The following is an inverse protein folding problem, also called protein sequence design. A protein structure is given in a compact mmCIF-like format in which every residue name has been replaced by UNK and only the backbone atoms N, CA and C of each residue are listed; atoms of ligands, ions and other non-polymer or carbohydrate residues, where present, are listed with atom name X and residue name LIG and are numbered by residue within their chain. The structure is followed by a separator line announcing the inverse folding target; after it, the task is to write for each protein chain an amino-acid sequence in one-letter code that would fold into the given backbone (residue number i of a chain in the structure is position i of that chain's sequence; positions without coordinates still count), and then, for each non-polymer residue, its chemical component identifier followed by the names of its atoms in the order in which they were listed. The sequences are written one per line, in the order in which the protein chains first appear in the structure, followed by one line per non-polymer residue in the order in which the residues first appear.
data_IF_535952554205
#
_entry.id   IF_535952554205
#
_cell.length_a   1.000
_cell.length_b   1.000
_cell.length_c   1.000
_cell.angle_alpha   90.00
_cell.angle_beta   90.00
_cell.angle_gamma   90.00
#
_symmetry.space_group_name_H-M   'P 1'
#
loop_
_entity.id
_entity.type
_entity.pdbx_description
1 polymer ?
#
# COMPACT_ATOMS: atom_id res chain seq x y z
N UNK A 1 -11.76 -28.35 -8.27
CA UNK A 1 -10.34 -27.28 -8.32
C UNK A 1 -10.10 -27.07 -9.05
N UNK A 2 -11.41 -25.31 -9.51
CA UNK A 2 -11.38 -25.05 -11.22
C UNK A 2 -11.39 -23.68 -10.88
N UNK A 3 -10.87 -23.39 -9.45
CA UNK A 3 -11.73 -21.74 -9.41
C UNK A 3 -9.92 -20.28 -9.31
N UNK A 4 -9.09 -21.14 -9.35
CA UNK A 4 -7.62 -20.59 -9.00
C UNK A 4 -7.45 -19.60 -9.92
N UNK A 5 -7.60 -20.19 -11.42
CA UNK A 5 -7.40 -19.30 -12.49
C UNK A 5 -7.68 -18.53 -13.35
N UNK A 6 -9.57 -18.48 -12.65
CA UNK A 6 -10.41 -17.23 -12.78
C UNK A 6 -9.75 -15.88 -12.11
N UNK A 7 -9.54 -15.96 -11.23
CA UNK A 7 -8.99 -15.21 -9.97
C UNK A 7 -7.75 -14.39 -10.67
N UNK A 8 -6.44 -14.90 -11.23
CA UNK A 8 -5.16 -14.97 -11.49
C UNK A 8 -5.08 -13.84 -12.65
N UNK A 9 -6.19 -14.36 -13.19
CA UNK A 9 -6.47 -13.54 -14.71
C UNK A 9 -6.97 -12.17 -14.31
N UNK A 10 -7.86 -11.93 -13.23
CA UNK A 10 -8.41 -10.62 -13.05
C UNK A 10 -7.21 -9.83 -12.08
N UNK A 11 -6.69 -10.46 -11.22
CA UNK A 11 -5.45 -9.84 -10.73
C UNK A 11 -4.46 -9.39 -11.37
N UNK A 12 -4.48 -9.21 -12.82
CA UNK A 12 -3.46 -9.00 -13.81
C UNK A 12 -3.51 -7.46 -14.29
N UNK A 13 -5.24 -7.39 -14.40
CA UNK A 13 -6.17 -6.75 -15.29
C UNK A 13 -6.29 -5.32 -14.54
N UNK A 14 -7.11 -5.65 -13.23
CA UNK A 14 -7.60 -4.44 -12.63
C UNK A 14 -6.96 -2.87 -12.58
N UNK A 15 -7.49 -2.14 -13.44
CA UNK A 15 -6.24 -0.77 -13.15
C UNK A 15 -7.22 -0.25 -11.51
N UNK A 16 -5.78 0.54 -11.11
CA UNK A 16 -6.21 0.99 -9.75
C UNK A 16 -7.25 1.63 -9.37
N UNK A 17 -7.66 2.08 -10.47
CA UNK A 17 -9.61 3.02 -10.61
C UNK A 17 -10.72 2.51 -10.50
N UNK A 18 -10.45 1.02 -11.03
CA UNK A 18 -11.39 0.08 -11.02
C UNK A 18 -11.53 -0.73 -9.50
N UNK A 19 -10.35 -0.60 -9.15
CA UNK A 19 -10.26 -1.15 -8.01
C UNK A 19 -11.00 -0.07 -6.67
N UNK A 20 -10.42 0.65 -6.63
CA UNK A 20 -11.11 2.47 -6.25
C UNK A 20 -12.65 2.28 -6.56
N UNK A 21 -13.40 2.29 -7.61
CA UNK A 21 -15.11 2.46 -8.02
C UNK A 21 -15.21 1.33 -7.28
N UNK A 22 -14.74 0.25 -7.18
CA UNK A 22 -15.27 -0.76 -6.69
C UNK A 22 -15.44 -1.14 -4.90
N UNK A 23 -14.55 0.10 -4.47
CA UNK A 23 -15.22 0.48 -3.02
C UNK A 23 -13.78 0.00 -2.65
N UNK A 24 -12.87 -0.84 -3.17
CA UNK A 24 -11.29 -1.00 -2.62
C UNK A 24 -10.38 0.41 -2.13
N UNK A 25 -10.02 0.40 -0.76
CA UNK A 25 -9.73 1.79 -0.38
C UNK A 25 -7.91 1.38 0.01
N UNK A 26 -7.73 0.01 0.09
CA UNK A 26 -6.39 -0.22 0.74
C UNK A 26 -5.93 -1.58 0.05
N UNK A 27 -4.58 -1.86 -0.38
CA UNK A 27 -3.58 -2.71 -0.80
C UNK A 27 -3.15 -3.60 0.52
N UNK A 28 -3.43 -4.57 0.11
CA UNK A 28 -2.34 -5.74 1.78
C UNK A 28 -1.04 -5.61 0.59
N UNK A 29 0.09 -5.42 1.01
CA UNK A 29 1.73 -5.58 0.34
C UNK A 29 2.63 -6.60 1.39
N UNK A 30 3.17 -7.94 0.78
CA UNK A 30 4.04 -8.69 1.45
C UNK A 30 5.43 -8.22 0.74
N UNK A 31 6.20 -7.80 1.66
CA UNK A 31 7.80 -7.83 0.78
C UNK A 31 8.20 -9.59 1.00
N UNK A 32 8.39 -9.59 -0.16
CA UNK A 32 9.29 -11.49 -0.63
C UNK A 32 10.48 -11.34 0.20
N UNK A 33 11.33 -10.33 0.65
CA UNK A 33 12.99 -10.46 1.06
C UNK A 33 12.82 -10.45 2.50
N UNK A 34 12.05 -9.61 3.55
CA UNK A 34 11.75 -10.22 4.99
C UNK A 34 10.18 -10.31 5.64
N UNK A 35 9.75 -11.05 4.53
CA UNK A 35 8.46 -11.59 4.91
C UNK A 35 6.97 -10.51 6.00
N UNK A 36 7.51 -9.15 5.56
CA UNK A 36 6.85 -8.13 6.43
C UNK A 36 5.37 -7.60 5.50
N UNK A 37 4.43 -7.72 6.46
CA UNK A 37 2.94 -7.00 5.82
C UNK A 37 3.32 -5.57 5.92
N UNK A 38 2.54 -4.71 4.59
CA UNK A 38 2.00 -3.46 5.10
C UNK A 38 0.86 -2.99 4.59
N UNK A 39 0.76 -1.94 4.85
CA UNK A 39 -0.74 -1.41 4.24
C UNK A 39 -0.16 -0.26 3.09
N UNK A 40 -0.93 0.20 2.21
CA UNK A 40 -0.44 0.91 1.26
C UNK A 40 -2.26 1.51 0.78
N UNK A 41 -2.62 2.69 1.09
CA UNK A 41 -4.01 2.88 0.45
C UNK A 41 -3.99 3.38 -1.29
N UNK A 42 -4.79 2.87 -2.11
CA UNK A 42 -5.11 2.74 -3.16
C UNK A 42 -5.02 4.27 -4.00
N UNK A 43 -5.07 5.37 -3.04
CA UNK A 43 -4.75 6.79 -3.41
C UNK A 43 -3.26 6.61 -3.78
N UNK A 44 -2.98 6.81 -2.33
CA UNK A 44 -1.37 6.58 -2.66
C UNK A 44 -0.62 6.26 -3.91
N UNK A 45 -1.20 4.81 -4.35
CA UNK A 45 -0.65 4.05 -5.59
C UNK A 45 -0.94 4.69 -6.57
N UNK A 46 -2.06 5.05 -6.73
CA UNK A 46 -2.78 5.81 -7.85
C UNK A 46 -1.91 7.20 -8.24
N UNK A 47 -1.15 8.26 -6.84
CA UNK A 47 -0.91 9.31 -7.24
C UNK A 47 0.65 9.20 -7.49
N UNK A 48 1.18 8.08 -6.98
CA UNK A 48 2.50 7.41 -7.10
C UNK A 48 2.58 6.87 -8.91
N UNK A 49 1.69 6.38 -9.23
CA UNK A 49 1.91 5.11 -10.52
C UNK A 49 0.60 5.48 -11.77
N UNK A 50 -0.46 6.61 -11.08
CA UNK A 50 -1.55 6.86 -12.19
C UNK A 50 -2.25 5.92 -12.01
N UNK A 51 -3.42 6.15 -12.66
CA UNK A 51 -4.78 5.04 -11.99
C UNK A 51 -5.31 4.22 -13.34
N UNK A 52 -4.13 3.61 -14.07
CA UNK A 52 -3.92 2.85 -15.07
C UNK A 52 -3.26 1.63 -14.65
N UNK A 53 -2.91 2.29 -13.37
CA UNK A 53 -1.52 1.43 -13.15
C UNK A 53 -2.10 -0.30 -12.36
N UNK A 54 -1.55 -1.25 -13.20
CA UNK A 54 -2.14 -2.53 -12.21
C UNK A 54 -1.83 -3.36 -11.21
N UNK A 55 -2.20 -4.24 -10.35
CA UNK A 55 -1.49 -4.61 -9.40
C UNK A 55 -0.21 -4.88 -9.90
N UNK A 56 0.15 -5.62 -10.66
CA UNK A 56 1.33 -6.20 -11.31
C UNK A 56 2.20 -5.38 -11.33
N UNK A 57 1.96 -3.79 -11.80
CA UNK A 57 2.98 -2.72 -11.48
C UNK A 57 3.16 -2.40 -9.81
N UNK A 58 2.75 -2.30 -9.33
CA UNK A 58 2.52 -2.23 -7.84
C UNK A 58 3.23 -2.56 -7.31
N UNK A 59 3.09 -4.41 -7.63
CA UNK A 59 4.37 -5.31 -7.18
C UNK A 59 5.69 -4.96 -7.38
N UNK A 60 6.03 -4.84 -8.51
CA UNK A 60 7.41 -4.55 -9.04
C UNK A 60 7.69 -3.53 -8.16
N UNK A 61 7.05 -1.95 -8.21
CA UNK A 61 7.58 -1.52 -7.99
C UNK A 61 7.70 -0.36 -6.50
N UNK A 62 7.09 -1.34 -5.65
CA UNK A 62 7.19 -1.15 -4.24
C UNK A 62 8.33 -1.53 -3.64
N UNK A 63 9.05 -1.13 -2.28
CA UNK A 63 10.21 -1.60 -2.11
C UNK A 63 9.42 -1.72 -0.45
N UNK A 64 9.82 -2.69 -0.21
CA UNK A 64 9.56 -2.75 1.59
C UNK A 64 10.63 -1.65 2.52
N UNK A 65 9.86 -0.81 3.40
CA UNK A 65 10.38 -0.19 4.27
C UNK A 65 11.33 -0.66 5.56
N UNK A 66 11.07 -2.43 5.81
CA UNK A 66 12.20 -2.79 6.52
C UNK A 66 13.61 -3.18 6.06
N UNK A 67 13.41 -3.72 4.81
CA UNK A 67 14.73 -4.07 4.21
C UNK A 67 15.23 -3.56 2.76
N UNK A 68 14.66 -2.72 2.13
CA UNK A 68 14.69 -1.89 1.21
C UNK A 68 14.58 -2.78 -0.18
N UNK A 69 14.25 -4.23 0.20
CA UNK A 69 14.25 -5.25 -1.21
C UNK A 69 12.88 -4.57 -2.39
N UNK A 70 13.18 -4.40 -3.25
CA UNK A 70 12.11 -4.30 -4.49
C UNK A 70 11.10 -5.06 -5.01
N UNK A 71 10.36 -5.00 -4.76
CA UNK A 71 9.37 -6.13 -5.29
C UNK A 71 8.74 -6.23 -3.80
N UNK A 72 7.04 -7.07 -4.20
CA UNK A 72 6.22 -7.55 -3.06
C UNK A 72 4.74 -8.04 -3.94
N UNK A 73 4.41 -9.01 -3.16
CA UNK A 73 3.30 -9.82 -3.57
C UNK A 73 2.23 -8.36 -2.80
N UNK A 74 1.54 -8.53 -4.13
CA UNK A 74 0.04 -6.92 -3.73
C UNK A 74 -1.03 -7.92 -3.64
N UNK A 75 -2.02 -7.45 -2.81
CA UNK A 75 -3.37 -7.88 -3.21
C UNK A 75 -4.58 -6.57 -2.57
N UNK A 76 -5.65 -6.41 -3.07
CA UNK A 76 -6.71 -6.11 -2.47
C UNK A 76 -7.32 -6.52 -0.94
N UNK A 77 -7.08 -5.55 -0.13
CA UNK A 77 -7.56 -5.81 1.00
C UNK A 77 -8.01 -4.59 1.67
N UNK A 78 -9.53 -4.94 2.33
CA UNK A 78 -9.89 -3.46 3.32
C UNK A 78 -9.28 -4.28 4.78
N UNK A 79 -9.15 -3.07 5.33
CA UNK A 79 -8.29 -3.29 6.92
C UNK A 79 -10.04 -3.76 7.97
N UNK A 80 -9.67 -4.52 8.97
CA UNK A 80 -10.71 -4.99 9.68
C UNK A 80 -11.50 -2.98 9.98
N UNK A 81 -12.44 -3.18 10.47
CA UNK A 81 -13.46 -2.24 11.05
C UNK A 81 -13.00 -2.09 12.27
N UNK A 82 -13.57 -0.93 13.17
CA UNK A 82 -13.60 -0.29 14.43
C UNK A 82 -14.24 -1.85 15.16
N UNK A 83 -13.84 -2.38 16.11
CA UNK A 83 -15.11 -3.58 16.99
C UNK A 83 -14.55 -5.16 16.25
N UNK A 84 -14.34 -5.12 15.10
CA UNK A 84 -13.93 -6.37 14.58
C UNK A 84 -13.00 -7.08 14.96
N UNK A 85 -12.73 -8.43 15.11
CA UNK A 85 -11.66 -9.11 15.58
C UNK A 85 -10.63 -8.54 14.72
N UNK A 86 -9.49 -8.97 15.22
CA UNK A 86 -7.99 -7.98 14.28
C UNK A 86 -7.66 -6.92 13.91
N UNK A 87 -8.90 -6.08 14.81
CA UNK A 87 -8.94 -4.41 14.19
C UNK A 87 -7.70 -3.99 14.94
N UNK A 88 -7.39 -3.87 16.44
CA UNK A 88 -6.53 -3.71 17.05
C UNK A 88 -5.25 -4.24 16.73
N UNK A 89 -5.23 -5.47 15.89
CA UNK A 89 -3.89 -5.60 15.67
C UNK A 89 -3.37 -4.98 14.37
N UNK A 90 -4.19 -5.41 13.43
CA UNK A 90 -4.27 -3.93 12.33
C UNK A 90 -3.67 -2.41 13.16
N UNK A 91 -4.24 -1.96 13.75
CA UNK A 91 -4.22 -0.76 14.00
C UNK A 91 -2.84 -0.37 14.75
N UNK A 92 -2.62 -0.91 15.63
CA UNK A 92 -1.01 -1.12 16.11
C UNK A 92 0.08 -1.28 14.85
N UNK A 93 -0.16 -2.61 14.00
CA UNK A 93 0.76 -2.49 12.92
C UNK A 93 0.87 -1.26 11.83
N UNK A 94 -0.37 -0.84 11.83
CA UNK A 94 -0.40 0.47 11.19
C UNK A 94 0.29 1.35 11.89
N UNK A 95 -0.05 1.96 12.86
CA UNK A 95 0.51 2.97 13.89
C UNK A 95 2.40 3.17 13.54
N UNK A 96 2.60 1.60 13.79
CA UNK A 96 4.01 1.06 13.98
C UNK A 96 4.95 1.61 12.09
N UNK A 97 4.27 1.30 11.85
CA UNK A 97 4.58 1.55 10.20
C UNK A 97 4.84 3.36 9.67
N UNK A 98 3.58 3.87 10.49
CA UNK A 98 3.27 5.44 10.28
C UNK A 98 4.73 6.14 10.70
N UNK A 99 5.17 5.73 12.52
CA UNK A 99 5.96 6.14 12.83
C UNK A 99 7.55 5.74 11.98
N UNK A 100 7.66 4.68 11.43
CA UNK A 100 8.88 4.53 10.99
C UNK A 100 9.19 5.18 9.47
N UNK A 101 7.49 5.77 8.54
CA UNK A 101 7.43 6.44 7.85
C UNK A 101 7.78 7.62 7.94
N UNK A 102 7.13 8.55 8.91
CA UNK A 102 7.61 9.62 9.35
C UNK A 102 9.28 10.10 10.19
N UNK A 103 9.70 8.84 10.65
CA UNK A 103 11.16 9.35 10.76
C UNK A 103 11.87 9.75 9.78
N UNK A 104 11.59 8.40 8.07
CA UNK A 104 11.90 9.08 7.23
C UNK A 104 12.11 10.73 6.66
N UNK A 105 10.63 11.22 6.94
CA UNK A 105 10.00 12.78 6.55
C UNK A 105 11.32 13.62 7.25
N UNK A 106 11.57 12.92 8.59
CA UNK A 106 12.23 13.99 9.83
C UNK A 106 13.13 14.10 9.29
N UNK A 107 14.36 13.43 8.40
CA UNK A 107 15.19 13.61 7.29
C UNK A 107 15.56 14.50 6.65
N UNK A 108 13.81 14.68 6.06
CA UNK A 108 13.53 16.10 5.20
C UNK A 108 13.21 17.40 5.60
N UNK A 109 13.35 17.66 6.70
CA UNK A 109 13.24 19.05 7.18
C UNK A 109 13.65 20.12 5.83
N UNK A 110 13.77 19.32 4.85
CA UNK A 110 13.92 20.21 3.38
C UNK A 110 12.75 20.17 2.73
N UNK A 111 11.95 19.68 2.83
CA UNK A 111 10.56 19.74 2.59
C UNK A 111 9.16 20.44 3.22
N UNK A 112 9.39 21.72 2.85
CA UNK A 112 8.94 22.60 2.90
C UNK A 112 7.99 22.54 1.40
N UNK A 113 7.08 23.02 0.82
CA UNK A 113 6.86 23.31 -0.14
C UNK A 113 7.24 24.72 -0.27
N UNK A 114 8.15 25.33 -1.33
CA UNK A 114 8.40 26.85 -1.45
C UNK A 114 7.14 27.64 -0.91
N UNK A 115 6.61 28.53 -0.06
CA UNK A 115 5.87 29.23 -0.17
C UNK A 115 4.94 28.82 1.40
N UNK A 116 5.61 28.02 2.30
CA UNK A 116 4.84 27.98 3.72
C UNK A 116 6.13 28.49 4.90
N UNK A 117 7.25 28.51 4.69
CA UNK A 117 7.91 29.51 5.69
C UNK A 117 8.00 31.00 5.31
N UNK A 118 6.78 31.55 6.29
CA UNK A 118 7.13 33.19 6.66
C UNK A 118 5.29 33.29 7.02
N UNK A 119 5.77 33.80 8.96
CA UNK A 119 4.05 33.90 9.16
C UNK A 119 4.32 34.40 10.46
#
# INVERSE_FOLDING_TARGET
MENATHDAIRYAEGALATLKRAGCSNLRVFCLGCGHWHWLRIDDAIARLGASAGLVMVARRVRCHCCGTKGAHVEPEEPPGIGTPHYLAWALARRTWLRAELERFQDLDEWLPPGQAQG
#
